data_IF_212300013306
#
_entry.id   IF_212300013306
#
_cell.length_a   1.000
_cell.length_b   1.000
_cell.length_c   1.000
_cell.angle_alpha   90.00
_cell.angle_beta   90.00
_cell.angle_gamma   90.00
#
_symmetry.space_group_name_H-M   'P 1'
#
loop_
_entity.id
_entity.type
_entity.pdbx_description
1 polymer ?
#
# COMPACT_ATOMS: atom_id res chain seq x y z
N UNK A 1 -29.92 8.84 -4.91
CA UNK A 1 -29.40 9.92 -4.47
C UNK A 1 -27.70 9.50 -4.55
N UNK A 2 -27.26 10.38 -5.41
CA UNK A 2 -26.06 10.29 -5.32
C UNK A 2 -24.91 10.07 -3.91
N UNK A 3 -23.89 9.69 -3.75
CA UNK A 3 -22.97 9.16 -2.50
C UNK A 3 -21.68 9.25 -3.55
N UNK A 4 -21.22 9.86 -3.01
CA UNK A 4 -20.02 10.32 -3.48
C UNK A 4 -19.14 9.02 -2.39
N UNK A 5 -18.15 8.29 -3.97
CA UNK A 5 -17.51 6.95 -3.31
C UNK A 5 -16.45 8.12 -2.31
N UNK A 6 -16.80 7.27 -0.75
CA UNK A 6 -15.79 7.29 0.02
C UNK A 6 -14.36 7.08 -0.71
N UNK A 7 -13.48 8.57 -0.30
CA UNK A 7 -11.68 7.70 -0.14
C UNK A 7 -11.58 6.51 -0.08
N UNK A 8 -10.88 5.65 -0.73
CA UNK A 8 -10.32 4.17 -0.10
C UNK A 8 -9.19 4.64 0.83
N UNK A 9 -9.00 3.98 1.95
CA UNK A 9 -8.11 3.80 3.32
C UNK A 9 -7.28 2.50 2.70
N UNK A 10 -6.08 2.47 2.56
CA UNK A 10 -4.83 1.55 2.15
C UNK A 10 -3.87 1.41 3.95
N UNK A 11 -4.41 0.31 4.01
CA UNK A 11 -3.38 -0.01 6.00
C UNK A 11 -1.93 0.17 4.97
N UNK A 12 -1.07 1.17 5.47
CA UNK A 12 0.64 0.93 5.00
C UNK A 12 1.10 -0.34 6.08
N UNK A 13 1.35 -1.03 4.91
CA UNK A 13 2.42 -2.40 5.51
C UNK A 13 1.43 -3.01 6.27
N UNK A 14 -0.16 -2.80 6.11
CA UNK A 14 -0.92 -3.69 6.98
C UNK A 14 -1.55 -3.03 8.43
N UNK A 15 -0.76 -2.26 8.79
CA UNK A 15 -0.99 -1.04 9.99
C UNK A 15 -2.28 -0.33 10.22
N UNK A 16 -3.22 -0.33 10.82
CA UNK A 16 -4.18 0.17 11.17
C UNK A 16 -4.47 1.18 12.38
N UNK A 17 -3.38 1.03 13.61
CA UNK A 17 -3.69 2.11 14.58
C UNK A 17 -2.32 2.48 15.41
N UNK A 18 -1.30 2.90 14.20
CA UNK A 18 0.18 3.10 14.43
C UNK A 18 0.97 2.43 14.34
N UNK A 19 2.36 2.98 13.81
CA UNK A 19 3.51 1.75 14.00
C UNK A 19 3.64 0.52 14.68
N UNK A 20 3.99 -0.28 14.45
CA UNK A 20 4.53 -1.28 15.34
C UNK A 20 5.13 -2.47 14.52
N UNK A 21 6.01 -3.49 15.57
CA UNK A 21 6.79 -3.98 14.87
C UNK A 21 5.82 -5.35 13.53
N UNK A 22 4.53 -4.86 14.01
CA UNK A 22 3.49 -6.20 13.17
C UNK A 22 3.40 -5.74 11.60
N UNK A 23 4.42 -4.39 11.60
CA UNK A 23 4.32 -4.27 9.75
C UNK A 23 4.58 -5.27 9.07
N UNK A 24 4.08 -5.61 8.15
CA UNK A 24 4.26 -6.51 7.02
C UNK A 24 4.09 -8.16 7.58
N UNK A 25 3.77 -8.04 8.88
CA UNK A 25 3.22 -9.35 9.04
C UNK A 25 1.64 -10.02 8.42
N UNK A 26 2.00 -11.36 8.15
CA UNK A 26 1.13 -11.74 6.94
C UNK A 26 -0.32 -11.64 7.84
N UNK A 27 -0.45 -12.24 9.56
CA UNK A 27 -1.76 -12.50 10.04
C UNK A 27 -1.80 -10.57 10.32
N UNK A 28 -1.65 -9.34 9.91
CA UNK A 28 -2.16 -8.10 10.26
C UNK A 28 -2.28 -7.77 9.28
N UNK A 29 -1.86 -7.96 7.69
CA UNK A 29 -2.38 -7.94 6.52
C UNK A 29 -3.72 -8.75 6.52
N UNK A 30 -3.87 -9.74 6.99
CA UNK A 30 -4.86 -10.37 6.71
C UNK A 30 -5.98 -9.90 7.28
N UNK A 31 -5.67 -9.37 9.06
CA UNK A 31 -7.10 -8.68 9.36
C UNK A 31 -6.87 -7.24 9.04
N UNK A 32 -6.60 -6.83 8.38
CA UNK A 32 -6.68 -5.38 8.16
C UNK A 32 -7.47 -5.24 6.41
N UNK A 33 -7.25 -6.67 5.59
CA UNK A 33 -8.05 -6.93 4.45
C UNK A 33 -9.71 -7.53 5.23
N UNK A 34 -9.51 -7.96 6.11
CA UNK A 34 -10.68 -8.26 6.93
C UNK A 34 -11.60 -7.64 7.49
N UNK A 35 -11.50 -6.27 7.75
CA UNK A 35 -11.59 -5.73 8.45
C UNK A 35 -12.23 -4.41 7.81
N UNK A 36 -12.06 -4.39 5.84
CA UNK A 36 -12.64 -3.74 4.68
C UNK A 36 -11.38 -2.72 4.16
N UNK A 37 -10.41 -2.78 4.34
CA UNK A 37 -8.75 -1.71 4.12
C UNK A 37 -8.33 -2.41 3.21
N UNK A 38 -7.82 -1.78 2.66
CA UNK A 38 -7.11 -2.30 1.40
C UNK A 38 -5.65 -2.47 2.22
N UNK A 39 -4.69 -2.87 1.22
CA UNK A 39 -3.69 -3.13 2.31
C UNK A 39 -2.24 -2.69 1.07
N UNK A 40 -1.17 -1.90 1.78
CA UNK A 40 0.14 -1.81 0.82
C UNK A 40 1.52 -2.60 1.71
N UNK A 41 1.83 -3.29 0.56
CA UNK A 41 2.68 -4.60 1.19
C UNK A 41 4.05 -4.12 0.60
N UNK A 42 5.11 -4.54 1.35
CA UNK A 42 6.47 -4.79 0.84
C UNK A 42 6.98 -5.62 0.54
N UNK A 43 7.24 -6.48 -0.81
CA UNK A 43 7.45 -7.55 -1.78
C UNK A 43 8.66 -8.15 -1.99
N UNK A 44 9.68 -8.66 -1.50
CA UNK A 44 11.02 -9.23 -2.18
C UNK A 44 10.15 -10.71 -2.75
N UNK A 45 11.41 -10.77 -3.83
CA UNK A 45 11.03 -12.32 -4.23
C UNK A 45 12.93 -12.58 -3.86
N UNK A 46 12.78 -13.76 -3.70
CA UNK A 46 14.69 -14.36 -3.61
C UNK A 46 14.22 -16.00 -3.93
N UNK A 47 15.47 -16.05 -4.65
CA UNK A 47 14.89 -17.61 -5.16
C UNK A 47 14.32 -18.48 -5.39
N UNK A 48 13.20 -18.13 -6.00
CA UNK A 48 11.64 -17.79 -6.58
C UNK A 48 11.12 -18.14 -5.19
N UNK A 49 11.05 -17.32 -3.96
CA UNK A 49 10.19 -17.69 -2.88
C UNK A 49 10.25 -15.94 -2.67
N UNK A 50 8.83 -16.15 -1.85
CA UNK A 50 8.07 -15.11 -1.99
C UNK A 50 8.38 -14.13 0.09
N UNK A 51 8.85 -12.96 0.25
CA UNK A 51 9.01 -12.43 1.16
C UNK A 51 8.27 -11.36 1.69
N UNK A 52 7.29 -10.81 2.94
CA UNK A 52 7.11 -9.39 3.33
C UNK A 52 8.16 -8.39 4.08
N UNK A 53 8.67 -7.83 3.94
CA UNK A 53 9.52 -6.81 4.99
C UNK A 53 10.30 -5.52 4.44
N UNK A 54 10.15 -4.07 5.02
CA UNK A 54 10.25 -3.18 4.64
C UNK A 54 11.68 -3.07 4.31
N UNK A 55 13.05 -3.36 5.42
CA UNK A 55 14.07 -3.17 5.07
C UNK A 55 15.16 -4.69 4.50
N UNK A 56 14.10 -5.48 4.67
CA UNK A 56 14.84 -6.70 4.33
C UNK A 56 13.68 -7.57 4.16
N UNK A 57 14.03 -8.82 4.29
CA UNK A 57 12.74 -9.90 3.47
C UNK A 57 12.90 -11.01 4.61
N UNK A 58 10.89 -10.27 5.46
CA UNK A 58 11.28 -11.30 7.14
C UNK A 58 10.59 -12.51 6.85
N UNK A 59 9.30 -11.98 6.30
CA UNK A 59 8.01 -13.27 6.35
C UNK A 59 7.74 -13.84 5.12
N UNK A 60 8.11 -15.57 5.37
CA UNK A 60 7.66 -15.95 3.85
C UNK A 60 6.51 -16.19 3.72
N UNK A 61 5.93 -15.61 2.55
CA UNK A 61 4.57 -16.12 2.00
C UNK A 61 4.05 -17.00 0.76
N UNK A 62 3.53 -17.78 0.55
CA UNK A 62 3.14 -18.27 -0.55
C UNK A 62 2.87 -17.50 -1.54
N UNK A 63 2.90 -17.78 -3.12
CA UNK A 63 2.49 -16.73 -4.03
C UNK A 63 0.66 -16.20 -3.88
N UNK A 64 -0.05 -17.59 -3.08
CA UNK A 64 -1.86 -17.73 -3.09
C UNK A 64 -1.91 -16.05 -2.24
N UNK A 65 -1.07 -16.03 -1.50
CA UNK A 65 -0.98 -14.55 -0.35
C UNK A 65 -1.14 -13.44 -0.91
N UNK A 66 -0.43 -13.28 -2.27
CA UNK A 66 -0.89 -11.96 -3.11
C UNK A 66 -1.90 -12.16 -4.22
N UNK A 67 -3.24 -12.92 -3.94
CA UNK A 67 -4.22 -13.00 -5.16
C UNK A 67 -5.04 -12.40 -4.01
N UNK A 68 -5.13 -10.89 -3.73
CA UNK A 68 -6.02 -10.41 -3.24
C UNK A 68 -6.08 -9.06 -4.08
N UNK A 69 -6.89 -8.76 -4.62
CA UNK A 69 -7.15 -7.25 -5.87
C UNK A 69 -7.27 -5.88 -5.09
N UNK A 70 -7.29 -6.24 -3.09
CA UNK A 70 -6.84 -5.29 -2.74
C UNK A 70 -5.62 -5.02 -2.20
N UNK A 71 -4.20 -5.06 -2.25
CA UNK A 71 -3.39 -5.53 -2.05
C UNK A 71 -2.37 -4.21 -3.46
N UNK A 72 -1.89 -3.42 -3.06
CA UNK A 72 -0.98 -2.54 -3.72
C UNK A 72 0.55 -2.85 -3.25
N UNK A 73 0.88 -3.54 -3.94
CA UNK A 73 1.98 -4.12 -3.71
C UNK A 73 3.65 -3.07 -4.29
N UNK A 74 4.14 -2.91 -3.20
CA UNK A 74 5.71 -2.61 -3.42
C UNK A 74 6.85 -3.16 -3.81
N UNK A 75 7.15 -3.34 -5.02
CA UNK A 75 8.30 -4.25 -5.40
C UNK A 75 9.35 -3.81 -4.47
N UNK A 76 10.22 -4.75 -3.85
CA UNK A 76 11.50 -4.38 -3.20
C UNK A 76 12.58 -4.92 -3.56
N UNK A 77 12.55 -5.42 -4.77
CA UNK A 77 14.03 -5.91 -5.61
C UNK A 77 13.46 -6.24 -6.87
N UNK A 78 14.56 -6.32 -7.81
CA UNK A 78 14.12 -6.28 -9.02
C UNK A 78 13.67 -8.07 -9.33
N UNK A 79 14.26 -9.62 -8.64
CA UNK A 79 13.37 -10.43 -8.66
C UNK A 79 11.85 -10.48 -8.91
N UNK A 80 11.62 -9.41 -7.39
CA UNK A 80 9.99 -9.65 -7.60
C UNK A 80 9.28 -8.55 -8.79
N UNK A 81 10.01 -7.16 -8.51
CA UNK A 81 9.90 -6.48 -10.20
C UNK A 81 9.59 -7.18 -11.06
N UNK A 82 10.48 -8.06 -11.64
CA UNK A 82 10.24 -8.70 -12.85
C UNK A 82 9.50 -9.76 -13.12
N UNK A 83 9.00 -10.40 -11.52
CA UNK A 83 7.24 -11.51 -11.48
C UNK A 83 6.51 -10.80 -11.68
N UNK A 84 6.20 -9.20 -10.97
CA UNK A 84 5.05 -8.88 -11.02
C UNK A 84 4.72 -7.98 -12.51
N UNK A 85 5.84 -7.45 -13.14
CA UNK A 85 5.65 -7.00 -14.38
C UNK A 85 5.11 -8.36 -15.71
N UNK A 86 5.77 -9.53 -15.46
CA UNK A 86 5.24 -10.49 -16.38
C UNK A 86 3.66 -11.29 -15.92
N UNK A 87 3.38 -10.56 -14.90
CA UNK A 87 1.64 -11.19 -14.20
C UNK A 87 1.39 -9.40 -14.07
N UNK A 88 1.61 -8.55 -14.93
CA UNK A 88 1.04 -7.61 -14.75
C UNK A 88 -1.02 -7.25 -14.59
N UNK A 89 -1.54 -8.22 -15.69
CA UNK A 89 -2.68 -8.45 -15.50
C UNK A 89 -3.05 -9.01 -14.16
N UNK A 90 -2.40 -9.11 -12.83
CA UNK A 90 -2.82 -10.44 -12.04
C UNK A 90 -2.71 -9.47 -11.01
N UNK A 91 -1.89 -8.36 -10.62
CA UNK A 91 -1.66 -7.82 -9.68
C UNK A 91 -1.63 -6.17 -9.66
N UNK A 92 -1.83 -5.49 -8.62
CA UNK A 92 -1.30 -3.84 -8.75
C UNK A 92 -0.45 -3.49 -8.05
N UNK A 93 0.99 -2.97 -8.43
CA UNK A 93 2.13 -2.74 -7.85
C UNK A 93 2.71 -1.60 -8.10
N UNK A 94 4.16 -1.23 -7.53
CA UNK A 94 4.43 0.00 -8.14
C UNK A 94 6.08 -0.43 -7.31
N UNK A 95 6.75 0.60 -8.00
CA UNK A 95 8.53 0.64 -7.93
C UNK A 95 8.30 2.06 -7.34
N UNK A 96 9.31 2.09 -6.04
CA UNK A 96 8.98 3.59 -5.51
C UNK A 96 10.57 3.63 -4.73
N UNK A 97 11.27 4.83 -4.62
CA UNK A 97 12.71 4.66 -3.76
C UNK A 97 12.44 6.25 -3.24
N UNK A 98 12.85 7.04 -3.42
CA UNK A 98 12.70 8.65 -2.93
C UNK A 98 11.97 9.73 -3.95
N UNK A 99 11.33 9.21 -4.53
CA UNK A 99 10.84 9.85 -5.79
C UNK A 99 9.62 10.77 -5.35
N UNK A 100 9.11 11.93 -5.48
CA UNK A 100 8.17 13.00 -5.18
C UNK A 100 6.66 11.83 -5.54
N UNK A 101 6.93 11.61 -7.11
CA UNK A 101 5.83 10.96 -7.70
C UNK A 101 6.23 9.16 -8.18
N UNK A 102 5.51 8.21 -7.62
CA UNK A 102 5.97 6.60 -8.61
C UNK A 102 4.36 6.61 -9.08
N UNK A 103 4.16 5.47 -10.47
CA UNK A 103 2.83 5.79 -11.10
C UNK A 103 2.83 3.95 -11.28
N UNK A 104 1.49 3.72 -10.48
CA UNK A 104 1.46 1.87 -10.33
C UNK A 104 0.85 1.37 -11.70
N UNK A 105 0.85 0.27 -12.04
CA UNK A 105 0.54 -0.82 -13.10
C UNK A 105 -1.09 -0.12 -13.86
N UNK A 106 -1.73 -0.10 -12.94
CA UNK A 106 -3.29 0.48 -13.06
C UNK A 106 -3.59 1.96 -13.13
N UNK A 107 -2.43 2.57 -12.96
CA UNK A 107 -2.49 3.81 -13.31
C UNK A 107 -2.80 5.09 -12.06
N UNK A 108 -2.53 4.89 -10.93
CA UNK A 108 -2.04 5.65 -9.88
C UNK A 108 -1.38 6.13 -9.74
N UNK A 109 -1.40 7.25 -8.91
CA UNK A 109 0.23 8.25 -8.65
C UNK A 109 0.27 7.94 -7.30
N UNK A 110 1.32 7.22 -6.56
CA UNK A 110 1.64 6.88 -5.37
C UNK A 110 2.44 8.61 -5.27
N UNK A 111 2.19 9.02 -4.35
CA UNK A 111 2.30 10.02 -3.95
C UNK A 111 3.28 10.19 -2.30
N UNK A 112 4.55 11.01 -2.67
CA UNK A 112 5.10 11.31 -1.45
C UNK A 112 4.45 12.30 -0.68
N UNK A 113 4.80 12.52 0.69
CA UNK A 113 3.95 13.37 1.81
C UNK A 113 4.47 15.12 1.57
N UNK A 114 3.63 15.77 1.81
CA UNK A 114 3.67 16.89 1.24
C UNK A 114 3.81 17.25 -0.23
N UNK A 115 3.61 16.27 -1.37
CA UNK A 115 3.35 16.88 -2.18
C UNK A 115 2.22 16.65 -3.19
N UNK A 116 2.02 17.89 -3.96
CA UNK A 116 0.73 18.14 -4.41
C UNK A 116 -0.68 16.55 -5.09
N UNK A 117 -1.29 16.64 -4.77
CA UNK A 117 -2.63 16.04 -5.34
C UNK A 117 -3.48 16.17 -6.18
N UNK A 118 -3.70 15.05 -7.07
CA UNK A 118 -4.62 14.65 -7.90
C UNK A 118 -6.00 14.05 -7.54
N UNK A 119 -6.58 13.74 -7.89
CA UNK A 119 -7.85 12.94 -7.83
C UNK A 119 -7.60 11.29 -8.29
N UNK A 120 -6.82 11.21 -8.86
CA UNK A 120 -5.92 9.71 -9.06
C UNK A 120 -5.10 9.30 -8.15
N UNK A 121 -4.53 10.98 -6.96
CA UNK A 121 -3.46 10.23 -6.40
C UNK A 121 -3.60 9.10 -4.53
N UNK A 122 -2.65 8.79 -4.70
CA UNK A 122 -2.56 8.05 -3.41
C UNK A 122 -2.06 9.16 -2.42
N UNK A 123 -2.47 9.39 -1.18
CA UNK A 123 -1.63 10.53 -0.18
C UNK A 123 -1.18 9.75 0.38
N UNK A 124 0.13 9.55 0.85
CA UNK A 124 1.06 8.59 1.23
C UNK A 124 1.23 9.15 2.94
N UNK A 125 1.31 8.68 3.89
CA UNK A 125 1.12 9.00 5.16
C UNK A 125 1.04 10.65 5.31
N UNK A 126 -0.05 11.11 5.24
CA UNK A 126 -0.46 12.60 5.50
C UNK A 126 -0.22 12.59 7.45
N UNK A 127 -0.54 12.02 8.01
CA UNK A 127 -0.48 11.80 9.70
C UNK A 127 1.06 12.60 9.87
N UNK A 128 2.13 12.52 8.83
CA UNK A 128 3.49 13.31 9.13
C UNK A 128 3.28 14.46 8.84
N UNK A 129 2.50 14.96 8.21
CA UNK A 129 2.56 16.93 7.98
C UNK A 129 0.77 17.27 8.33
N UNK A 130 -0.18 16.34 8.42
CA UNK A 130 -1.64 17.39 9.39
C UNK A 130 -2.26 16.07 10.17
N UNK A 131 -2.82 17.04 10.83
CA UNK A 131 -3.82 16.29 12.10
C UNK A 131 -4.60 15.45 11.34
N UNK A 132 -4.73 14.17 12.11
CA UNK A 132 -5.88 12.56 12.04
C UNK A 132 -6.98 13.09 11.46
N UNK A 133 -7.83 14.45 12.31
CA UNK A 133 -9.05 14.45 11.92
C UNK A 133 -9.16 15.40 10.71
N UNK A 134 -8.63 15.95 9.94
CA UNK A 134 -8.20 16.34 8.53
C UNK A 134 -8.21 15.64 7.44
N UNK A 135 -7.43 14.74 7.36
CA UNK A 135 -6.85 14.04 6.66
C UNK A 135 -8.45 13.48 5.09
N UNK A 136 -9.59 13.24 6.26
CA UNK A 136 -10.42 13.15 5.06
C UNK A 136 -11.17 13.87 4.41
N UNK A 137 -10.20 15.60 4.85
CA UNK A 137 -11.30 16.38 3.85
C UNK A 137 -10.09 16.29 2.51
N UNK A 138 -9.29 15.64 2.45
CA UNK A 138 -8.27 15.27 1.42
C UNK A 138 -9.12 15.35 0.06
N UNK A 139 -8.62 15.72 -1.28
CA UNK A 139 -9.40 15.31 -2.57
C UNK A 139 -8.07 14.65 -3.15
N UNK A 140 -8.32 13.51 -2.92
CA UNK A 140 -7.49 12.76 -3.57
C UNK A 140 -8.50 10.70 -3.95
N UNK A 141 -7.69 10.07 -4.49
CA UNK A 141 -8.04 8.90 -4.74
C UNK A 141 -8.08 7.76 -3.49
N UNK A 142 -7.38 7.83 -2.55
CA UNK A 142 -7.01 6.93 -1.55
C UNK A 142 -5.99 7.55 -0.77
N UNK A 143 -6.07 6.92 0.78
CA UNK A 143 -5.05 7.55 1.59
C UNK A 143 -4.24 6.47 2.20
N UNK A 144 -3.01 6.39 2.53
CA UNK A 144 -2.25 5.53 2.36
C UNK A 144 -1.38 5.65 4.06
N UNK A 145 -2.29 4.88 4.84
CA UNK A 145 -1.56 5.71 6.65
C UNK A 145 -1.29 4.12 7.98
N UNK A 146 -0.53 4.59 8.24
CA UNK A 146 -0.26 3.66 9.89
C UNK A 146 -1.82 3.55 10.79
N UNK A 147 -2.69 4.79 10.33
CA UNK A 147 -3.38 5.17 11.23
C UNK A 147 -5.19 5.18 10.64
N UNK A 148 -5.38 4.39 9.45
CA UNK A 148 -6.28 4.30 9.17
C UNK A 148 -7.54 3.78 10.10
N UNK A 149 -7.60 3.20 11.13
CA UNK A 149 -8.78 3.05 12.15
C UNK A 149 -9.16 4.42 12.77
N UNK A 150 -7.95 5.90 12.53
CA UNK A 150 -8.74 7.40 13.38
C UNK A 150 -8.51 7.87 12.22
N UNK A 151 -9.13 7.67 10.86
CA UNK A 151 -9.27 8.45 9.70
C UNK A 151 -10.58 8.12 9.19
#
# INVERSE_FOLDING_TARGET
VFHPTSMKLIAHRGLTNGPTDLENSPDQIEYALRVGYDCEIDLWRINNQFYLGHDNAQHEIPESFLRNDKLWIHAKNLEALHFLCLNSSQYHFFWHEGDAYAVTNLGYIWTYPKQKLTDISVCVMPETFMELDKIKELKCHAICSDFVDQI
#
